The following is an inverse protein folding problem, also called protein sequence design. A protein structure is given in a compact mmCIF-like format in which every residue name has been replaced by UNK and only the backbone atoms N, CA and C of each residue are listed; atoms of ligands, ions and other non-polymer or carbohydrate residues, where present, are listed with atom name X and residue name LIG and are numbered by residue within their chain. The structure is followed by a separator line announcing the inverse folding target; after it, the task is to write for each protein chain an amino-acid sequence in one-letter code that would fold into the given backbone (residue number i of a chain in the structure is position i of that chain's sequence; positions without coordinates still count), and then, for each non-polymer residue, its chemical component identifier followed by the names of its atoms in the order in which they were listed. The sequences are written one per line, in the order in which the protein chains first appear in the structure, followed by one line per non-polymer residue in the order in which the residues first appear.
data_IF_096090981751
#
_entry.id   IF_096090981751
#
_cell.length_a   1.000
_cell.length_b   1.000
_cell.length_c   1.000
_cell.angle_alpha   90.00
_cell.angle_beta   90.00
_cell.angle_gamma   90.00
#
_symmetry.space_group_name_H-M   'P 1'
#
loop_
_entity.id
_entity.type
_entity.pdbx_description
1 polymer ?
#
# COMPACT_ATOMS: atom_id res chain seq x y z
N UNK A 1 -24.35 -5.51 -26.05
CA UNK A 1 -23.42 -5.01 -25.67
C UNK A 1 -22.85 -6.26 -25.01
N UNK A 2 -21.78 -6.41 -25.55
CA UNK A 2 -20.55 -7.83 -25.22
C UNK A 2 -20.23 -7.87 -23.55
N UNK A 3 -20.99 -8.96 -23.31
CA UNK A 3 -20.94 -9.36 -22.16
C UNK A 3 -19.28 -10.07 -21.19
N UNK A 4 -18.58 -9.33 -21.38
CA UNK A 4 -17.37 -9.50 -20.87
C UNK A 4 -17.44 -10.52 -19.44
N UNK A 5 -16.79 -11.55 -19.48
CA UNK A 5 -17.16 -12.78 -18.44
C UNK A 5 -16.51 -12.04 -17.57
N UNK A 6 -17.16 -12.19 -16.03
CA UNK A 6 -17.01 -12.00 -14.76
C UNK A 6 -15.59 -11.41 -14.30
N UNK A 7 -15.35 -12.88 -14.37
CA UNK A 7 -14.11 -13.41 -14.27
C UNK A 7 -12.42 -12.23 -14.41
N UNK A 8 -12.92 -11.63 -15.88
CA UNK A 8 -12.07 -10.99 -16.73
C UNK A 8 -12.13 -9.63 -16.26
N UNK A 9 -13.62 -8.95 -15.60
CA UNK A 9 -13.58 -7.74 -15.28
C UNK A 9 -12.87 -7.37 -13.65
N UNK A 10 -12.83 -9.33 -12.62
CA UNK A 10 -11.96 -8.74 -11.61
C UNK A 10 -10.52 -8.67 -11.98
N UNK A 11 -10.66 -9.57 -13.16
CA UNK A 11 -8.54 -9.96 -13.36
C UNK A 11 -8.26 -8.36 -13.37
N UNK A 12 -9.12 -7.24 -14.16
CA UNK A 12 -8.61 -6.01 -14.64
C UNK A 12 -8.99 -5.02 -13.24
N UNK A 13 -9.64 -4.81 -12.25
CA UNK A 13 -9.36 -4.54 -11.13
C UNK A 13 -8.63 -4.50 -10.17
N UNK A 14 -8.32 -6.32 -9.96
CA UNK A 14 -7.11 -6.79 -9.65
C UNK A 14 -6.01 -5.98 -9.67
N UNK A 15 -5.79 -5.80 -11.52
CA UNK A 15 -4.43 -5.91 -11.88
C UNK A 15 -4.25 -3.63 -11.63
N UNK A 16 -5.29 -2.92 -11.64
CA UNK A 16 -5.21 -1.94 -10.93
C UNK A 16 -4.57 -1.76 -9.61
N UNK A 17 -5.59 -2.27 -8.30
CA UNK A 17 -5.12 -2.60 -7.72
C UNK A 17 -3.43 -3.11 -6.98
N UNK A 18 -3.26 -3.75 -7.94
CA UNK A 18 -1.25 -4.51 -7.99
C UNK A 18 -0.69 -2.99 -8.14
N UNK A 19 -1.12 -2.10 -9.18
CA UNK A 19 -0.05 -1.04 -9.32
C UNK A 19 -0.34 0.12 -8.73
N UNK A 20 -1.56 0.30 -8.04
CA UNK A 20 -1.71 1.50 -6.89
C UNK A 20 -1.06 0.67 -5.91
N UNK A 21 -0.34 -0.21 -5.98
CA UNK A 21 0.25 -1.15 -4.33
C UNK A 21 1.93 -0.79 -4.99
N UNK A 22 1.89 -1.11 -5.80
CA UNK A 22 3.47 -0.54 -6.19
C UNK A 22 3.84 1.00 -6.23
N UNK A 23 2.76 1.68 -6.63
CA UNK A 23 3.09 2.88 -6.35
C UNK A 23 3.22 3.45 -5.25
N UNK A 24 2.26 2.74 -4.01
CA UNK A 24 2.67 3.05 -2.50
C UNK A 24 3.57 2.67 -2.11
N UNK A 25 4.18 1.11 -2.42
CA UNK A 25 5.45 0.96 -1.67
C UNK A 25 6.78 1.79 -2.62
N UNK A 26 6.66 2.27 -3.49
CA UNK A 26 7.35 3.06 -4.72
C UNK A 26 7.57 4.61 -3.63
N UNK A 27 6.48 4.80 -3.27
CA UNK A 27 6.62 6.35 -2.58
C UNK A 27 6.72 6.11 -1.00
N UNK A 28 6.42 4.82 -0.39
CA UNK A 28 7.39 4.85 1.24
C UNK A 28 8.83 4.72 1.02
N UNK A 29 9.63 3.95 -0.24
CA UNK A 29 10.56 4.02 -0.36
C UNK A 29 11.50 5.53 -0.78
N UNK A 30 10.88 5.92 -1.65
CA UNK A 30 11.36 7.59 -1.71
C UNK A 30 11.30 8.42 -0.34
N UNK A 31 9.95 7.71 0.78
CA UNK A 31 9.88 8.84 2.08
C UNK A 31 11.48 8.60 2.68
N UNK A 32 11.69 7.21 3.12
CA UNK A 32 12.70 6.96 3.38
C UNK A 32 13.77 7.32 2.50
N UNK A 33 14.12 7.34 1.34
CA UNK A 33 15.38 8.37 1.03
C UNK A 33 15.41 9.43 0.70
N UNK A 34 14.61 9.95 1.09
CA UNK A 34 14.55 11.61 1.20
C UNK A 34 14.51 11.98 2.59
N UNK A 35 14.41 11.31 3.51
CA UNK A 35 14.27 11.51 5.26
C UNK A 35 15.78 11.32 5.45
N UNK A 36 16.35 10.32 4.81
CA UNK A 36 17.87 9.82 4.57
C UNK A 36 18.82 10.89 4.17
N UNK A 37 18.41 11.31 2.96
CA UNK A 37 19.21 12.30 2.43
C UNK A 37 18.87 13.82 2.58
N UNK A 38 17.99 14.03 2.96
CA UNK A 38 17.37 15.58 3.56
C UNK A 38 17.14 16.02 1.83
N UNK A 39 16.68 14.94 1.12
CA UNK A 39 15.81 16.00 0.00
C UNK A 39 14.59 16.33 0.04
N UNK A 40 14.66 17.70 -0.28
CA UNK A 40 13.68 18.64 -0.01
C UNK A 40 12.63 18.46 -1.94
N UNK A 41 13.48 18.24 -2.79
CA UNK A 41 13.00 18.18 -3.80
C UNK A 41 12.03 16.90 -4.14
N UNK A 42 12.38 15.27 -3.66
CA UNK A 42 12.19 14.09 -3.10
C UNK A 42 10.83 14.01 -2.58
N UNK A 43 10.63 14.94 -1.36
CA UNK A 43 9.83 15.31 -0.14
C UNK A 43 8.49 15.82 -1.14
N UNK A 44 8.77 16.75 -2.45
CA UNK A 44 7.91 17.55 -3.61
C UNK A 44 7.04 16.21 -3.95
N UNK A 45 8.01 15.73 -4.67
CA UNK A 45 7.22 14.33 -5.36
C UNK A 45 6.88 13.60 -5.24
N UNK A 46 6.78 13.18 -3.87
CA UNK A 46 6.25 12.28 -2.49
C UNK A 46 5.02 12.63 -2.68
N UNK A 47 4.72 13.88 -2.47
CA UNK A 47 3.03 14.62 -2.57
C UNK A 47 2.67 14.34 -3.51
N UNK A 48 3.35 15.24 -4.79
CA UNK A 48 2.41 14.79 -5.76
C UNK A 48 2.07 13.26 -5.94
N UNK A 49 2.53 12.15 -5.73
CA UNK A 49 2.54 10.68 -6.08
C UNK A 49 1.13 10.34 -5.22
N UNK A 50 1.80 10.64 -4.28
CA UNK A 50 0.26 10.60 -2.89
C UNK A 50 -0.93 11.14 -3.64
N UNK A 51 -1.28 12.19 -4.43
CA UNK A 51 -2.34 12.75 -4.60
C UNK A 51 -3.14 12.04 -6.58
N UNK A 52 -2.04 11.58 -6.70
CA UNK A 52 -2.26 10.33 -7.57
C UNK A 52 -2.53 9.06 -7.77
N UNK A 53 -2.40 8.83 -6.15
CA UNK A 53 -2.34 7.45 -5.00
C UNK A 53 -3.90 7.92 -4.64
N UNK A 54 -4.70 8.78 -4.23
CA UNK A 54 -5.73 8.84 -3.82
C UNK A 54 -6.83 9.23 -5.45
N UNK A 55 -6.39 9.80 -6.42
CA UNK A 55 -7.39 10.05 -6.96
C UNK A 55 -7.84 8.36 -8.09
N UNK A 56 -6.38 7.52 -7.54
CA UNK A 56 -6.58 6.21 -8.42
C UNK A 56 -7.12 5.16 -7.31
N UNK A 57 -7.20 5.67 -6.09
CA UNK A 57 -8.27 5.15 -5.26
C UNK A 57 -9.64 5.24 -5.29
N UNK A 58 -10.05 5.96 -5.46
CA UNK A 58 -11.19 6.77 -6.13
C UNK A 58 -12.06 6.12 -7.31
N UNK A 59 -10.99 6.12 -8.28
CA UNK A 59 -11.26 5.91 -9.59
C UNK A 59 -11.59 4.03 -9.31
N UNK A 60 -11.00 3.36 -8.78
CA UNK A 60 -10.99 1.79 -8.93
C UNK A 60 -11.80 1.24 -7.55
N UNK A 61 -12.38 2.37 -7.08
CA UNK A 61 -13.40 2.20 -6.13
C UNK A 61 -15.14 2.52 -6.64
N UNK A 62 -14.74 3.82 -7.43
CA UNK A 62 -16.34 3.67 -8.75
C UNK A 62 -16.31 2.55 -9.49
N UNK A 63 -15.31 1.80 -9.79
CA UNK A 63 -15.38 0.83 -10.58
C UNK A 63 -15.74 -0.50 -10.30
N UNK A 64 -15.36 -0.90 -9.02
CA UNK A 64 -16.02 -1.67 -8.22
C UNK A 64 -17.69 -1.28 -8.08
N UNK A 65 -17.67 -0.37 -7.42
CA UNK A 65 -19.61 -0.24 -7.42
C UNK A 65 -20.04 -0.54 -8.71
N UNK A 66 -19.50 0.41 -9.55
CA UNK A 66 -20.53 -0.40 -11.21
C UNK A 66 -20.41 -1.56 -11.27
N UNK A 67 -19.29 -2.73 -11.11
CA UNK A 67 -19.27 -3.60 -10.98
C UNK A 67 -20.45 -4.55 -10.09
N UNK A 68 -20.13 -3.90 -9.02
CA UNK A 68 -21.51 -4.63 -8.10
C UNK A 68 -22.80 -4.61 -8.63
N UNK A 69 -23.06 -3.13 -9.23
CA UNK A 69 -24.24 -2.89 -9.55
C UNK A 69 -24.58 -3.10 -10.51
N UNK A 70 -24.31 -3.15 -11.87
CA UNK A 70 -24.01 -4.16 -13.47
C UNK A 70 -24.11 -5.32 -13.50
N UNK A 71 -23.04 -6.49 -12.70
CA UNK A 71 -23.11 -7.90 -12.79
C UNK A 71 -23.19 -8.84 -11.48
N UNK A 72 -24.61 -8.19 -10.83
CA UNK A 72 -25.17 -9.13 -9.89
C UNK A 72 -24.10 -10.34 -9.40
N UNK A 73 -22.85 -10.26 -8.90
CA UNK A 73 -22.23 -11.37 -8.60
C UNK A 73 -22.13 -12.35 -7.74
N UNK A 74 -22.28 -13.23 -7.90
CA UNK A 74 -22.34 -14.80 -6.77
C UNK A 74 -21.01 -14.51 -5.44
N UNK A 75 -21.64 -15.25 -4.42
CA UNK A 75 -20.36 -15.26 -3.36
C UNK A 75 -19.26 -14.74 -2.76
N UNK A 76 -18.86 -15.52 -4.51
CA UNK A 76 -16.33 -15.45 -4.24
C UNK A 76 -16.53 -14.47 -4.91
N UNK A 77 -16.86 -13.93 -6.09
CA UNK A 77 -16.85 -12.35 -7.17
C UNK A 77 -17.43 -11.31 -5.75
N UNK A 78 -18.52 -11.64 -5.21
CA UNK A 78 -19.12 -10.49 -4.31
C UNK A 78 -17.84 -9.81 -3.02
N UNK A 79 -17.35 -10.98 -2.96
CA UNK A 79 -16.14 -11.31 -1.37
C UNK A 79 -14.39 -10.71 -2.15
N UNK A 80 -14.57 -11.03 -3.23
CA UNK A 80 -13.13 -10.81 -4.05
C UNK A 80 -13.12 -9.06 -3.91
N UNK A 81 -14.61 -8.79 -4.33
CA UNK A 81 -14.60 -7.14 -5.18
C UNK A 81 -15.03 -6.34 -3.27
N UNK A 82 -15.42 -6.66 -2.34
CA UNK A 82 -15.26 -6.24 -1.23
C UNK A 82 -14.15 -6.19 -0.31
N UNK A 83 -12.66 -7.29 -1.02
CA UNK A 83 -11.79 -7.00 -0.43
C UNK A 83 -10.98 -5.75 -1.19
N UNK A 84 -11.07 -5.70 -2.63
CA UNK A 84 -10.57 -4.75 -3.54
C UNK A 84 -10.62 -3.60 -2.74
N UNK A 85 -12.12 -3.09 -2.42
CA UNK A 85 -12.47 -2.03 -1.95
C UNK A 85 -11.76 -1.56 -0.39
N UNK A 86 -11.96 -2.71 0.79
CA UNK A 86 -10.75 -2.46 1.76
C UNK A 86 -9.43 -2.36 1.22
N UNK A 87 -8.92 -3.28 0.89
CA UNK A 87 -7.29 -2.93 0.99
C UNK A 87 -7.37 -1.77 0.10
N UNK A 88 -7.56 -1.07 -1.39
CA UNK A 88 -7.58 -0.15 -1.67
C UNK A 88 -7.36 1.23 -0.55
N UNK A 89 -8.34 1.64 0.53
CA UNK A 89 -8.55 2.17 1.49
C UNK A 89 -7.60 1.90 2.41
N UNK A 90 -6.41 0.97 2.87
CA UNK A 90 -5.23 0.33 3.28
C UNK A 90 -4.53 0.80 2.57
N UNK A 91 -4.41 0.70 1.62
CA UNK A 91 -3.68 1.33 0.32
C UNK A 91 -2.99 3.04 0.39
N UNK A 92 -4.56 3.78 0.63
CA UNK A 92 -4.34 5.07 0.40
C UNK A 92 -3.71 5.70 1.64
N UNK A 93 -4.32 4.77 3.00
CA UNK A 93 -3.79 5.42 3.79
C UNK A 93 -2.32 5.30 4.26
N UNK A 94 -1.70 3.83 3.99
CA UNK A 94 -0.24 3.87 3.74
C UNK A 94 0.61 4.93 2.98
N UNK A 95 0.00 5.36 1.74
CA UNK A 95 0.35 6.58 0.81
C UNK A 95 0.75 7.74 1.75
N UNK A 96 -0.31 7.91 2.33
CA UNK A 96 -0.91 8.76 3.45
C UNK A 96 0.09 9.08 4.82
N UNK A 97 0.62 7.89 5.28
CA UNK A 97 1.44 7.80 6.04
C UNK A 97 2.82 8.00 5.34
N UNK A 98 3.42 7.82 4.10
CA UNK A 98 4.99 8.39 3.67
C UNK A 98 4.80 9.93 3.39
N UNK A 99 3.80 10.54 3.31
CA UNK A 99 3.85 11.65 3.50
C UNK A 99 3.89 12.55 5.16
N UNK A 100 3.12 11.72 5.80
CA UNK A 100 3.26 12.13 7.14
C UNK A 100 5.16 12.12 7.51
N UNK A 101 5.64 10.83 6.93
CA UNK A 101 7.14 10.64 7.43
C UNK A 101 8.08 11.46 7.01
N UNK A 102 7.23 12.09 5.26
CA UNK A 102 8.19 13.56 5.10
C UNK A 102 7.81 14.97 5.81
N UNK A 103 6.68 15.03 6.04
CA UNK A 103 6.34 15.94 6.85
C UNK A 103 7.22 16.35 8.39
N UNK A 104 7.68 15.41 8.59
CA UNK A 104 8.87 14.96 9.82
C UNK A 104 10.18 15.13 9.91
N UNK A 105 10.49 15.01 8.22
CA UNK A 105 11.93 15.47 7.71
C UNK A 105 12.65 16.50 8.30
N UNK A 106 12.00 18.14 8.23
CA UNK A 106 12.90 18.81 9.26
C UNK A 106 13.08 18.87 10.94
N UNK A 107 12.34 17.94 11.55
CA UNK A 107 12.01 17.89 12.88
C UNK A 107 13.60 16.20 13.01
N UNK A 108 13.98 15.80 11.73
CA UNK A 108 14.99 14.62 11.61
C UNK A 108 16.46 14.98 11.47
N UNK A 109 17.16 14.65 12.21
CA UNK A 109 18.80 14.94 11.73
C UNK A 109 19.19 13.64 11.08
N UNK A 110 20.08 13.41 10.40
CA UNK A 110 20.84 11.91 10.16
C UNK A 110 21.16 11.25 11.03
N UNK A 111 21.89 12.03 11.89
CA UNK A 111 22.27 10.83 13.41
C UNK A 111 21.29 10.54 13.79
N UNK A 112 20.31 11.13 14.41
CA UNK A 112 19.01 10.26 14.97
C UNK A 112 18.51 9.02 14.54
N UNK A 113 18.62 9.26 12.81
CA UNK A 113 18.86 7.95 11.91
C UNK A 113 19.68 6.69 12.31
N UNK A 114 21.19 7.09 12.23
CA UNK A 114 21.54 6.12 12.46
C UNK A 114 21.50 5.67 13.71
N UNK A 115 20.95 5.87 14.61
CA UNK A 115 20.45 5.43 16.30
C UNK A 115 19.16 4.40 16.23
N UNK A 116 18.46 4.13 14.93
CA UNK A 116 17.49 3.57 14.86
C UNK A 116 17.56 2.36 13.43
N UNK A 117 17.13 1.58 13.43
CA UNK A 117 16.79 0.24 12.42
C UNK A 117 15.66 1.44 11.26
N UNK A 118 15.41 2.61 11.05
CA UNK A 118 14.45 3.28 10.27
C UNK A 118 14.59 3.01 9.05
N UNK A 119 15.21 2.49 8.32
CA UNK A 119 15.68 2.32 6.78
C UNK A 119 15.32 0.67 6.40
N UNK A 120 15.55 -0.03 7.61
CA UNK A 120 14.75 -1.15 7.19
C UNK A 120 13.45 -1.63 8.52
N UNK A 121 12.94 -0.75 9.09
CA UNK A 121 11.91 -1.19 9.33
C UNK A 121 11.12 -0.65 8.48
N UNK A 122 11.29 0.33 7.36
CA UNK A 122 10.33 1.00 6.71
C UNK A 122 10.64 0.04 5.53
N UNK A 123 11.95 -0.76 4.90
CA UNK A 123 12.24 -2.10 3.70
C UNK A 123 11.40 -2.91 3.94
N UNK A 124 11.09 -3.17 5.25
CA UNK A 124 9.91 -4.01 6.17
C UNK A 124 8.71 -4.44 5.64
N UNK A 125 8.10 -2.79 6.44
CA UNK A 125 7.18 -2.65 5.95
C UNK A 125 6.36 -2.68 4.76
N UNK A 126 7.31 -2.08 3.76
CA UNK A 126 6.99 -2.23 2.06
C UNK A 126 7.16 -3.75 1.41
N UNK A 127 7.91 -4.34 1.97
CA UNK A 127 7.71 -6.16 1.96
C UNK A 127 6.99 -6.56 2.09
N UNK A 128 5.69 -6.26 3.40
CA UNK A 128 4.79 -6.69 3.75
C UNK A 128 3.68 -6.48 3.20
N UNK A 129 3.54 -5.40 2.32
CA UNK A 129 2.51 -4.78 1.51
C UNK A 129 2.55 -5.71 0.08
N UNK A 130 3.63 -5.51 -0.35
CA UNK A 130 3.81 -6.27 -1.58
C UNK A 130 3.59 -8.01 -1.62
N UNK A 131 3.79 -8.19 0.06
CA UNK A 131 3.51 -9.81 -0.05
C UNK A 131 2.25 -9.99 -0.10
N UNK A 132 1.58 -9.05 1.14
CA UNK A 132 -0.16 -9.08 0.79
C UNK A 132 -1.02 -8.64 -0.12
N UNK A 133 -0.41 -8.24 -1.03
CA UNK A 133 -0.97 -8.17 -2.32
C UNK A 133 -1.08 -9.34 -3.08
N UNK A 134 -0.05 -9.80 -2.94
CA UNK A 134 0.59 -10.97 -3.57
C UNK A 134 -0.19 -12.28 -3.04
N UNK A 135 -0.29 -12.60 -1.55
CA UNK A 135 -1.05 -13.44 -1.18
C UNK A 135 -2.74 -13.17 -1.77
N UNK A 136 -3.40 -11.95 -1.60
CA UNK A 136 -4.41 -11.84 -1.59
C UNK A 136 -5.08 -12.04 -3.94
N UNK A 137 -4.36 -11.82 -4.17
CA UNK A 137 -4.44 -12.37 -6.01
C UNK A 137 -4.17 -13.52 -6.10
N UNK A 138 -3.42 -14.00 -5.55
CA UNK A 138 -2.99 -15.66 -6.08
C UNK A 138 -3.86 -16.34 -4.99
N UNK A 139 -4.41 -16.13 -3.64
CA UNK A 139 -5.42 -16.45 -2.86
C UNK A 139 -4.33 -17.67 -2.06
N UNK A 140 -3.07 -17.00 -2.12
CA UNK A 140 -2.14 -17.77 -1.27
C UNK A 140 -2.23 -17.72 0.28
N UNK A 141 -2.87 -18.48 1.09
CA UNK A 141 -3.06 -18.11 2.13
C UNK A 141 -1.71 -18.43 3.28
N UNK A 142 -0.79 -19.62 3.06
CA UNK A 142 0.17 -20.05 3.79
C UNK A 142 1.63 -18.29 3.60
N UNK A 143 1.42 -17.19 2.53
CA UNK A 143 1.51 -16.33 2.45
C UNK A 143 1.50 -14.96 3.28
N UNK A 144 -0.12 -15.04 3.36
CA UNK A 144 -0.68 -13.98 3.94
C UNK A 144 -0.76 -14.50 5.32
N UNK A 145 -0.09 -15.85 6.13
CA UNK A 145 -0.12 -15.82 7.51
C UNK A 145 1.40 -15.79 8.00
N UNK A 146 2.62 -15.86 6.97
CA UNK A 146 3.88 -15.27 6.97
C UNK A 146 3.58 -13.80 6.92
N UNK A 147 2.93 -13.03 6.58
CA UNK A 147 2.55 -11.35 6.79
C UNK A 147 2.61 -11.24 7.91
N UNK A 148 1.19 -11.76 8.49
CA UNK A 148 1.01 -11.35 9.74
C UNK A 148 1.97 -11.57 11.39
N UNK A 149 3.24 -12.71 11.01
CA UNK A 149 4.16 -12.43 11.18
C UNK A 149 5.14 -12.07 11.47
N UNK A 150 4.65 -11.20 10.22
CA UNK A 150 6.42 -10.32 10.21
C UNK A 150 6.07 -9.01 10.76
N UNK A 151 4.65 -8.67 10.88
CA UNK A 151 3.89 -7.86 11.73
C UNK A 151 4.87 -7.49 13.57
N UNK A 152 4.97 -8.43 13.75
CA UNK A 152 5.83 -8.62 15.68
C UNK A 152 7.03 -8.46 15.60
N UNK A 153 7.92 -8.62 13.67
CA UNK A 153 9.39 -8.14 13.86
C UNK A 153 9.43 -6.76 13.78
N UNK A 154 8.51 -6.19 13.54
CA UNK A 154 8.30 -4.38 12.97
C UNK A 154 8.19 -3.94 14.38
N UNK A 155 7.32 -4.69 15.68
CA UNK A 155 6.63 -3.96 16.64
C UNK A 155 8.06 -4.52 17.35
N UNK A 156 8.74 -5.26 17.46
CA UNK A 156 10.21 -5.65 18.33
C UNK A 156 10.91 -3.77 18.22
N UNK A 157 11.19 -3.77 16.39
CA UNK A 157 12.34 -2.32 16.49
C UNK A 157 11.59 -1.47 17.07
N UNK A 158 10.30 -1.02 16.81
CA UNK A 158 9.12 0.44 17.41
C UNK A 158 10.10 -0.27 18.67
N UNK A 159 9.46 -1.13 20.16
CA UNK A 159 9.57 -1.48 20.97
C UNK A 159 11.11 -0.42 21.59
N UNK A 160 11.71 -0.96 20.67
CA UNK A 160 13.53 -1.01 20.89
C UNK A 160 13.65 1.18 21.12
N UNK A 161 13.10 1.57 20.06
CA UNK A 161 13.13 3.36 19.36
C UNK A 161 12.63 3.60 20.77
N UNK A 162 11.23 3.15 21.30
CA UNK A 162 10.36 3.97 22.32
C UNK A 162 10.77 3.34 23.98
N UNK A 163 12.10 2.96 24.14
CA UNK A 163 11.98 2.17 25.29
C UNK A 163 12.84 3.44 26.45
#
# INVERSE_FOLDING_TARGET
MSSRPVHELIKELSLVLVHISDKVVGNLYNALHAVKHQDEQGARQIRLVDREIDAAEVTLEERCLAFLALQQPVAGDLRTIVAIIKINDDLERIGDLAVHIIDRMPEISPSMLESFSFEEMGLQAGDMVTKSIKAFISKDRVLADEVCALDEEIDVMHRFVFK
#
